data_IF_405237418662
#
_entry.id   IF_405237418662
#
_cell.length_a   1.000
_cell.length_b   1.000
_cell.length_c   1.000
_cell.angle_alpha   90.00
_cell.angle_beta   90.00
_cell.angle_gamma   90.00
#
_symmetry.space_group_name_H-M   'P 1'
#
loop_
_entity.id
_entity.type
_entity.pdbx_description
1 polymer ?
#
# COMPACT_ATOMS: atom_id res chain seq x y z
N UNK A 1 -14.44 3.80 -14.25
CA UNK A 1 -12.92 3.69 -13.70
C UNK A 1 -12.58 5.40 -13.61
N UNK A 2 -13.90 6.18 -13.18
CA UNK A 2 -13.43 7.85 -12.76
C UNK A 2 -12.82 8.05 -11.58
N UNK A 3 -13.93 6.75 -10.20
CA UNK A 3 -13.09 7.84 -8.69
C UNK A 3 -11.84 7.69 -8.75
N UNK A 4 -10.83 6.37 -9.32
CA UNK A 4 -9.31 6.27 -8.80
C UNK A 4 -8.72 7.71 -9.23
N UNK A 5 -8.94 8.36 -10.42
CA UNK A 5 -8.39 9.55 -11.03
C UNK A 5 -8.46 10.64 -10.45
N UNK A 6 -9.70 10.98 -10.26
CA UNK A 6 -10.21 11.81 -8.70
C UNK A 6 -9.37 12.23 -7.40
N UNK A 7 -9.12 10.93 -7.28
CA UNK A 7 -8.07 10.16 -5.62
C UNK A 7 -6.48 10.82 -5.47
N UNK A 8 -6.19 10.46 -6.97
CA UNK A 8 -4.68 11.47 -7.54
C UNK A 8 -4.77 12.81 -7.66
N UNK A 9 -5.85 13.48 -8.02
CA UNK A 9 -6.26 14.65 -8.13
C UNK A 9 -5.08 15.83 -6.80
N UNK A 10 -4.80 16.83 -7.05
CA UNK A 10 -3.59 17.30 -6.10
C UNK A 10 -2.72 16.72 -5.50
N UNK A 11 -2.50 15.60 -6.12
CA UNK A 11 -0.89 15.14 -5.44
C UNK A 11 0.10 15.44 -6.87
N UNK A 12 1.10 16.09 -6.08
CA UNK A 12 2.58 16.77 -6.74
C UNK A 12 3.38 15.84 -7.61
N UNK A 13 3.33 14.63 -7.40
CA UNK A 13 3.88 13.64 -7.75
C UNK A 13 3.11 13.03 -9.17
N UNK A 14 3.51 12.20 -9.94
CA UNK A 14 3.02 11.26 -10.87
C UNK A 14 2.40 10.38 -10.42
N UNK A 15 0.97 9.75 -10.67
CA UNK A 15 0.15 8.67 -10.76
C UNK A 15 1.10 7.46 -10.52
N UNK A 16 1.94 7.09 -11.42
CA UNK A 16 2.77 5.80 -11.19
C UNK A 16 3.73 6.01 -10.27
N UNK A 17 4.27 6.94 -9.64
CA UNK A 17 5.68 6.98 -9.04
C UNK A 17 4.59 6.41 -7.41
N UNK A 18 2.75 7.23 -7.09
CA UNK A 18 2.56 7.11 -5.87
C UNK A 18 1.87 5.67 -5.64
N UNK A 19 1.33 5.41 -6.83
CA UNK A 19 1.06 3.89 -7.07
C UNK A 19 2.32 3.20 -6.65
N UNK A 20 3.28 2.98 -7.39
CA UNK A 20 4.35 2.35 -6.90
C UNK A 20 4.97 2.45 -5.47
N UNK A 21 4.86 3.58 -5.01
CA UNK A 21 5.25 3.67 -3.44
C UNK A 21 3.96 3.09 -2.33
N UNK A 22 3.15 3.41 -2.75
CA UNK A 22 1.64 2.55 -1.65
C UNK A 22 1.83 1.15 -2.05
N UNK A 23 2.38 0.51 -3.36
CA UNK A 23 2.38 -1.26 -3.87
C UNK A 23 2.71 -1.33 -2.86
N UNK A 24 4.55 -0.67 -2.59
CA UNK A 24 5.71 -1.14 -1.60
C UNK A 24 6.06 -0.94 -0.42
N UNK A 25 5.48 0.03 -0.16
CA UNK A 25 4.43 0.21 1.68
C UNK A 25 3.63 -1.11 2.00
N UNK A 26 2.60 -1.00 1.30
CA UNK A 26 1.57 -2.35 1.71
C UNK A 26 2.58 -3.76 1.21
N UNK A 27 3.50 -4.25 0.77
CA UNK A 27 4.02 -5.17 0.42
C UNK A 27 5.10 -5.80 1.13
N UNK A 28 5.68 -4.91 1.71
CA UNK A 28 6.64 -4.82 2.84
C UNK A 28 6.56 -4.32 3.96
N UNK A 29 6.56 -4.85 4.96
CA UNK A 29 6.65 -4.20 6.35
C UNK A 29 7.77 -2.96 6.50
N UNK A 30 7.13 -2.20 6.64
CA UNK A 30 8.06 -1.05 6.83
C UNK A 30 9.81 -0.74 7.40
N UNK A 31 9.99 -1.21 6.21
CA UNK A 31 11.63 -1.14 6.66
C UNK A 31 11.96 0.20 5.85
N UNK A 32 13.25 0.58 6.95
CA UNK A 32 14.23 2.01 5.97
C UNK A 32 14.74 1.60 4.76
N UNK A 33 14.89 0.06 4.15
CA UNK A 33 15.05 -0.27 2.81
C UNK A 33 14.62 0.00 1.64
N UNK A 34 13.27 -0.21 1.97
CA UNK A 34 12.32 0.50 0.86
C UNK A 34 11.96 1.90 0.61
N UNK A 35 12.77 3.42 1.66
CA UNK A 35 13.35 3.91 1.55
C UNK A 35 14.32 4.38 0.72
N UNK A 36 15.11 3.92 1.34
CA UNK A 36 16.77 3.49 0.04
C UNK A 36 16.47 2.96 -0.84
N UNK A 37 15.68 2.31 -1.46
CA UNK A 37 15.54 1.66 -2.63
C UNK A 37 14.53 2.80 -3.50
N UNK A 38 13.66 3.95 -2.88
CA UNK A 38 13.21 4.88 -3.50
C UNK A 38 14.45 6.01 -3.85
N UNK A 39 15.03 6.12 -2.39
CA UNK A 39 15.80 7.27 -3.03
C UNK A 39 16.94 6.97 -4.09
N UNK A 40 17.06 5.77 -3.61
CA UNK A 40 18.19 4.97 -5.07
C UNK A 40 17.97 5.17 -6.87
N UNK A 41 16.00 5.57 -6.76
CA UNK A 41 15.16 5.69 -7.96
C UNK A 41 15.24 7.41 -7.94
N UNK A 42 16.03 7.72 -7.62
CA UNK A 42 15.75 9.68 -7.37
C UNK A 42 14.47 10.35 -6.75
N UNK A 43 13.88 9.28 -6.64
CA UNK A 43 12.20 9.67 -5.52
C UNK A 43 12.34 9.73 -4.28
N UNK A 44 12.92 10.83 -3.46
CA UNK A 44 13.20 11.59 -2.54
C UNK A 44 11.56 11.73 -1.89
N UNK A 45 10.79 11.04 -1.18
CA UNK A 45 9.65 11.09 -0.53
C UNK A 45 9.36 11.04 1.02
N UNK A 46 9.13 11.80 1.80
CA UNK A 46 9.26 11.59 3.47
C UNK A 46 8.28 10.79 3.61
N UNK A 47 8.51 10.25 5.06
CA UNK A 47 7.74 8.98 5.02
C UNK A 47 6.34 9.46 5.60
N UNK A 48 6.19 10.53 6.63
CA UNK A 48 5.32 11.25 6.09
C UNK A 48 4.05 11.00 4.93
N UNK A 49 4.88 11.72 4.13
CA UNK A 49 4.16 11.85 2.58
C UNK A 49 3.54 10.42 2.90
N UNK A 50 4.34 9.44 2.58
CA UNK A 50 3.77 8.34 2.16
C UNK A 50 2.76 7.45 2.67
N UNK A 51 2.98 7.63 4.19
CA UNK A 51 1.97 7.38 5.54
C UNK A 51 0.50 7.91 4.28
N UNK A 52 0.59 8.87 4.58
CA UNK A 52 -0.56 9.93 4.13
C UNK A 52 -1.41 9.89 2.78
N UNK A 53 -0.53 9.23 1.83
CA UNK A 53 -0.97 8.52 0.63
C UNK A 53 -1.51 6.86 0.95
N UNK A 54 -0.67 6.37 1.71
CA UNK A 54 -1.39 5.19 2.13
C UNK A 54 -2.76 5.26 3.10
N UNK A 55 -2.57 5.95 3.53
CA UNK A 55 -4.21 6.11 4.69
C UNK A 55 -5.35 6.67 3.70
N UNK A 56 -5.01 7.37 2.66
CA UNK A 56 -5.61 8.19 1.56
C UNK A 56 -6.34 6.80 0.52
N UNK A 57 -5.24 5.83 0.49
CA UNK A 57 -5.66 5.10 -0.81
C UNK A 57 -6.00 3.67 -0.48
N UNK A 58 -5.40 3.33 0.82
CA UNK A 58 -5.63 1.98 0.97
C UNK A 58 -7.26 1.79 1.18
N UNK A 59 -8.29 2.27 1.54
CA UNK A 59 -9.43 2.23 1.24
C UNK A 59 -10.12 2.03 0.41
N UNK A 60 -9.49 2.72 -1.07
CA UNK A 60 -9.85 2.82 -2.18
C UNK A 60 -9.47 1.56 -3.16
N UNK A 61 -8.19 1.12 -2.66
CA UNK A 61 -7.36 -0.23 -3.15
C UNK A 61 -8.13 -1.11 -2.21
N UNK A 62 -8.99 -1.55 -1.21
CA UNK A 62 -9.57 -2.70 -0.31
C UNK A 62 -10.52 -2.41 -1.08
N UNK A 63 -11.66 -1.67 -1.36
CA UNK A 63 -13.22 -1.52 -1.97
C UNK A 63 -12.82 -1.77 -3.47
N UNK A 64 -11.53 -2.11 -4.20
CA UNK A 64 -11.61 -2.68 -5.66
C UNK A 64 -11.02 -4.08 -5.14
N UNK A 65 -9.88 -4.34 -4.36
CA UNK A 65 -9.49 -5.90 -3.53
C UNK A 65 -10.78 -6.77 -3.88
N UNK A 66 -11.93 -6.35 -2.58
CA UNK A 66 -12.61 -6.85 -2.49
C UNK A 66 -13.53 -7.51 -3.61
N UNK A 67 -13.65 -6.94 -4.74
CA UNK A 67 -14.29 -6.86 -5.76
C UNK A 67 -13.78 -8.34 -6.45
N UNK A 68 -12.32 -8.03 -6.82
CA UNK A 68 -11.60 -9.27 -6.88
C UNK A 68 -10.98 -10.75 -6.12
N UNK A 69 -11.55 -10.62 -5.20
CA UNK A 69 -11.33 -11.42 -4.08
C UNK A 69 -12.75 -12.56 -4.09
N UNK A 70 -12.27 -13.40 -4.46
CA UNK A 70 -13.29 -14.52 -4.18
C UNK A 70 -14.09 -14.71 -2.63
N UNK A 71 -15.67 -15.01 -2.81
CA UNK A 71 -16.08 -14.84 -1.53
C UNK A 71 -14.98 -15.85 -0.75
N UNK A 72 -14.91 -16.25 0.69
CA UNK A 72 -14.38 -17.11 1.36
C UNK A 72 -15.71 -18.08 1.45
N UNK A 73 -15.31 -18.92 0.60
CA UNK A 73 -16.56 -20.33 1.19
C UNK A 73 -16.54 -21.01 2.50
N UNK A 74 -17.41 -22.10 3.11
CA UNK A 74 -17.74 -22.45 3.84
C UNK A 74 -16.14 -23.59 4.94
N UNK A 75 -15.51 -23.46 4.02
CA UNK A 75 -14.30 -24.44 4.66
C UNK A 75 -13.06 -23.08 4.74
N UNK A 76 -12.38 -23.05 5.84
CA UNK A 76 -11.41 -22.41 5.67
C UNK A 76 -10.32 -23.09 6.31
N UNK A 77 -9.39 -22.60 5.88
CA UNK A 77 -7.92 -23.34 6.19
C UNK A 77 -7.00 -22.82 7.13
N UNK A 78 -7.13 -22.89 8.46
CA UNK A 78 -6.13 -21.42 9.52
C UNK A 78 -5.13 -22.22 9.75
N UNK A 79 -4.15 -21.72 9.50
CA UNK A 79 -2.33 -21.96 9.57
C UNK A 79 -2.19 -21.31 10.65
N UNK A 80 -1.54 -21.93 12.14
CA UNK A 80 -1.20 -21.18 13.17
C UNK A 80 0.05 -20.84 12.97
N UNK A 81 0.58 -19.51 12.50
CA UNK A 81 2.18 -18.98 12.96
C UNK A 81 2.19 -18.27 14.22
N UNK A 82 3.06 -18.85 15.11
CA UNK A 82 3.24 -18.45 16.68
C UNK A 82 4.24 -17.34 15.98
N UNK A 83 4.10 -15.72 16.55
CA UNK A 83 5.09 -14.70 16.35
C UNK A 83 4.84 -14.34 17.89
N UNK A 84 6.33 -14.51 18.03
CA UNK A 84 7.20 -13.83 19.53
C UNK A 84 7.35 -12.54 19.59
N UNK A 85 6.39 -11.88 20.36
CA UNK A 85 6.49 -10.30 20.36
C UNK A 85 6.97 -10.04 21.91
N UNK A 86 8.30 -9.15 21.55
CA UNK A 86 8.95 -9.25 22.51
C UNK A 86 8.77 -7.28 22.67
N UNK A 87 8.41 -7.44 24.61
CA UNK A 87 7.70 -6.17 25.18
C UNK A 87 8.52 -5.42 25.51
#
# INVERSE_FOLDING_TARGET
MSLTRNSFKRMHYPIDIIAQCVRWYLAYALSQLNLEEMAERGIAVDNSTLHRWVIRLVPLLDKVFRRYKLSAGNRWRMDKTYIKIKG
#
